data_IF_217151085815
#
_entry.id   IF_217151085815
#
_cell.length_a   1.000
_cell.length_b   1.000
_cell.length_c   1.000
_cell.angle_alpha   90.00
_cell.angle_beta   90.00
_cell.angle_gamma   90.00
#
_symmetry.space_group_name_H-M   'P 1'
#
loop_
_entity.id
_entity.type
_entity.pdbx_description
1 polymer ?
#
# COMPACT_ATOMS: atom_id res chain seq x y z
N UNK A 1 1.86 25.80 4.57
CA UNK A 1 2.05 24.46 4.46
C UNK A 1 1.29 24.09 3.47
N UNK A 2 2.57 22.79 3.16
CA UNK A 2 2.28 21.82 2.48
C UNK A 2 1.58 20.91 2.35
N UNK A 3 0.37 20.33 1.27
CA UNK A 3 -0.51 19.26 1.36
C UNK A 3 -0.19 18.18 0.51
N UNK A 4 0.31 16.82 0.55
CA UNK A 4 0.61 16.10 0.70
C UNK A 4 -0.30 15.12 -1.18
N UNK A 5 -1.44 15.82 -0.41
CA UNK A 5 -2.58 14.97 -1.28
C UNK A 5 -2.58 15.80 -2.74
N UNK A 6 -1.93 17.17 -2.71
CA UNK A 6 -2.47 17.62 -3.79
C UNK A 6 -1.00 18.82 -3.99
N UNK A 7 0.02 18.95 -3.14
CA UNK A 7 1.28 19.53 -3.48
C UNK A 7 2.55 18.91 -3.95
N UNK A 8 2.48 18.02 -4.23
CA UNK A 8 3.41 17.08 -4.59
C UNK A 8 3.45 17.13 -6.29
N UNK A 9 4.55 17.92 -6.61
CA UNK A 9 4.98 17.65 -8.20
C UNK A 9 4.52 16.54 -9.04
N UNK A 10 3.42 17.02 -9.91
CA UNK A 10 3.26 15.97 -11.17
C UNK A 10 3.72 15.29 -11.50
N UNK A 11 5.41 16.01 -11.90
CA UNK A 11 6.83 14.92 -12.31
C UNK A 11 6.91 14.28 -11.67
N UNK A 12 6.89 13.63 -10.29
CA UNK A 12 7.14 12.82 -9.91
C UNK A 12 6.31 11.41 -9.74
N UNK A 13 5.42 11.68 -10.52
CA UNK A 13 4.13 10.50 -10.52
C UNK A 13 4.06 10.29 -11.90
N UNK A 14 4.64 8.90 -12.03
CA UNK A 14 4.54 8.50 -13.52
C UNK A 14 4.02 6.94 -13.87
N UNK A 15 3.80 6.50 -14.65
CA UNK A 15 3.59 4.75 -14.31
C UNK A 15 5.00 4.14 -14.61
N UNK A 16 6.13 4.82 -15.06
CA UNK A 16 7.05 4.19 -14.83
C UNK A 16 8.18 4.47 -13.46
N UNK A 17 7.86 5.79 -12.54
CA UNK A 17 8.16 5.59 -11.62
C UNK A 17 7.50 6.55 -10.78
N UNK A 18 6.85 6.66 -9.76
CA UNK A 18 6.46 7.41 -8.98
C UNK A 18 6.58 7.49 -7.43
N UNK A 19 6.54 8.23 -6.29
CA UNK A 19 6.22 8.57 -5.04
C UNK A 19 5.74 7.90 -4.49
N UNK A 20 5.76 7.02 -3.41
CA UNK A 20 4.72 6.39 -2.55
C UNK A 20 4.69 7.23 -1.63
N UNK A 21 3.96 6.91 -0.44
CA UNK A 21 3.84 7.57 0.87
C UNK A 21 3.53 6.63 1.80
N UNK A 22 3.94 5.68 2.65
CA UNK A 22 3.79 4.89 3.07
C UNK A 22 2.85 5.03 4.57
N UNK A 23 2.28 4.82 4.64
CA UNK A 23 1.33 5.10 6.31
C UNK A 23 1.20 3.86 7.23
N UNK A 24 1.44 2.46 6.76
CA UNK A 24 1.41 1.46 7.58
C UNK A 24 3.30 0.82 7.31
N UNK A 25 3.52 0.25 7.78
CA UNK A 25 4.94 -0.13 8.09
C UNK A 25 4.88 -1.76 7.72
N UNK A 26 5.59 -2.37 7.42
CA UNK A 26 5.52 -4.45 7.15
C UNK A 26 5.71 -4.55 8.65
N UNK A 27 4.65 -5.45 9.13
CA UNK A 27 4.53 -6.31 10.35
C UNK A 27 3.84 -5.77 10.93
N UNK A 28 3.31 -5.20 11.22
CA UNK A 28 2.34 -4.29 12.38
C UNK A 28 0.94 -4.83 11.82
N UNK A 29 0.74 -4.47 13.42
CA UNK A 29 -0.92 -4.74 13.28
C UNK A 29 -1.77 -3.47 13.65
N UNK A 30 -0.92 -2.18 13.40
CA UNK A 30 -1.56 -1.02 13.35
C UNK A 30 -2.91 -0.50 12.26
N UNK A 31 -3.55 -0.87 12.16
CA UNK A 31 -3.84 -0.02 10.53
C UNK A 31 -3.94 1.91 10.67
N UNK A 32 -3.13 2.55 10.09
CA UNK A 32 -3.15 3.64 10.11
C UNK A 32 -3.62 4.33 9.10
N UNK A 33 -3.99 5.64 9.40
CA UNK A 33 -5.01 6.52 8.00
C UNK A 33 -4.35 7.81 7.87
N UNK A 34 -3.72 8.25 6.94
CA UNK A 34 -3.72 9.63 7.20
C UNK A 34 -5.31 10.89 7.08
N UNK A 35 -5.11 11.34 7.77
CA UNK A 35 -5.81 12.24 8.16
C UNK A 35 -6.09 13.47 7.66
N UNK A 36 -6.71 13.53 6.41
CA UNK A 36 -6.69 14.94 5.19
C UNK A 36 -6.82 15.92 5.62
N UNK A 37 -7.43 16.26 6.95
CA UNK A 37 -7.70 17.79 7.46
C UNK A 37 -6.01 18.42 8.13
N UNK A 38 -5.32 17.28 8.98
CA UNK A 38 -4.80 17.74 9.17
C UNK A 38 -3.28 17.19 9.17
N UNK A 39 -3.16 16.37 8.41
CA UNK A 39 -1.82 16.09 7.72
C UNK A 39 -1.23 14.84 8.54
N UNK A 40 -1.99 14.82 9.88
CA UNK A 40 -1.65 13.46 11.10
C UNK A 40 -2.38 12.12 10.45
N UNK A 41 -1.18 11.17 10.96
CA UNK A 41 -1.57 9.47 11.00
C UNK A 41 -2.87 9.87 11.78
N UNK A 42 -3.75 8.83 11.41
CA UNK A 42 -4.75 8.28 12.76
C UNK A 42 -4.56 6.90 12.85
N UNK A 43 -4.79 6.70 13.77
CA UNK A 43 -4.82 5.10 14.33
C UNK A 43 -6.47 5.06 14.21
N UNK A 44 -6.65 4.04 13.12
CA UNK A 44 -7.76 3.83 12.66
C UNK A 44 -8.76 2.11 13.75
N UNK A 45 -7.41 1.20 13.38
CA UNK A 45 -7.46 0.08 14.46
C UNK A 45 -6.74 -0.82 14.76
N UNK A 46 -6.61 -1.52 15.13
CA UNK A 46 -5.65 -2.83 15.23
C UNK A 46 -6.10 -3.70 15.24
N UNK A 47 -5.85 -4.77 14.03
CA UNK A 47 -6.10 -5.98 13.35
C UNK A 47 -6.21 -7.18 14.65
N UNK A 48 -7.14 -7.46 14.11
CA UNK A 48 -7.42 -8.96 14.97
C UNK A 48 -6.29 -9.63 14.48
N UNK A 49 -6.38 -10.82 15.84
CA UNK A 49 -5.71 -12.23 15.74
C UNK A 49 -4.25 -11.67 15.14
N UNK A 50 -3.46 -12.52 15.00
CA UNK A 50 -2.04 -12.38 14.43
C UNK A 50 -1.85 -11.63 13.14
N UNK A 51 -2.56 -11.42 12.59
CA UNK A 51 -2.76 -10.62 11.22
C UNK A 51 -2.03 -9.44 11.23
N UNK A 52 -0.98 -9.42 10.75
CA UNK A 52 0.20 -8.15 10.31
C UNK A 52 0.24 -8.10 8.58
N UNK A 53 0.38 -6.40 9.04
CA UNK A 53 0.34 -6.15 7.30
C UNK A 53 1.64 -7.26 6.45
N UNK A 54 1.62 -7.80 5.23
CA UNK A 54 2.78 -7.96 4.66
C UNK A 54 4.18 -7.52 3.79
N UNK A 55 3.47 -6.50 3.50
CA UNK A 55 4.54 -5.46 2.87
C UNK A 55 4.03 -4.13 3.31
N UNK A 56 5.16 -2.84 3.30
CA UNK A 56 4.76 -1.92 3.98
C UNK A 56 3.58 -1.04 2.77
N UNK A 57 2.45 -0.27 3.12
CA UNK A 57 1.27 -0.13 2.75
C UNK A 57 1.11 1.31 2.75
N UNK A 58 0.69 2.07 1.84
CA UNK A 58 0.66 3.56 1.65
C UNK A 58 -0.68 4.21 0.58
N UNK A 59 -0.26 4.78 -0.17
CA UNK A 59 -1.12 5.68 -1.31
C UNK A 59 0.03 6.27 -2.18
N UNK A 60 -0.32 6.63 -3.30
CA UNK A 60 0.46 7.71 -4.69
C UNK A 60 -0.98 8.67 -4.72
N UNK A 61 0.19 9.72 -4.21
CA UNK A 61 -0.72 11.09 -4.49
C UNK A 61 -0.85 11.50 -5.81
N UNK A 62 -1.82 12.03 -5.78
CA UNK A 62 -2.67 12.80 -7.23
C UNK A 62 -2.59 11.95 -7.78
N UNK A 63 -3.23 10.47 -7.32
CA UNK A 63 -4.01 9.62 -7.84
C UNK A 63 -5.38 9.67 -7.66
N UNK A 64 -6.42 8.96 -8.55
CA UNK A 64 -7.31 8.87 -8.28
C UNK A 64 -7.75 7.17 -8.61
N UNK A 65 -8.21 6.80 -7.28
CA UNK A 65 -9.06 4.93 -7.92
C UNK A 65 -10.47 5.08 -7.97
N UNK A 66 -11.42 3.80 -8.63
CA UNK A 66 -12.94 4.09 -8.62
C UNK A 66 -13.56 4.67 -7.76
N UNK A 67 -13.04 4.41 -6.36
CA UNK A 67 -13.63 5.08 -4.73
C UNK A 67 -13.58 6.46 -4.93
N UNK A 68 -13.12 7.62 -5.44
CA UNK A 68 -12.53 8.94 -5.44
C UNK A 68 -10.99 8.87 -4.26
N UNK A 69 -10.51 8.12 -3.69
CA UNK A 69 -9.30 8.09 -2.73
C UNK A 69 -8.26 7.89 -3.75
N UNK A 70 -6.82 8.05 -3.48
CA UNK A 70 -5.49 8.06 -4.28
C UNK A 70 -6.10 6.62 -3.84
N UNK A 71 -4.93 5.88 -5.19
CA UNK A 71 -4.43 4.24 -5.31
C UNK A 71 -3.44 4.09 -4.29
N UNK A 72 -3.91 3.06 -3.49
CA UNK A 72 -3.27 2.26 -2.96
C UNK A 72 -2.22 1.44 -2.81
N UNK A 73 -0.52 1.59 -2.53
CA UNK A 73 0.24 0.93 -2.89
C UNK A 73 1.20 -0.03 -2.00
N UNK A 74 1.21 -1.61 -2.11
CA UNK A 74 1.72 -2.04 -1.48
C UNK A 74 3.64 -1.99 -1.95
N UNK A 75 4.26 -1.60 -1.27
CA UNK A 75 5.74 -1.62 -1.41
C UNK A 75 6.41 -2.30 -1.06
N UNK A 76 7.08 -3.47 -1.70
CA UNK A 76 7.70 -5.09 -1.51
C UNK A 76 9.11 -4.21 -1.24
N UNK A 77 10.03 -4.44 0.13
CA UNK A 77 11.39 -3.89 0.64
C UNK A 77 11.51 -4.79 1.39
N UNK A 78 12.94 -5.03 1.63
CA UNK A 78 13.72 -5.96 2.71
C UNK A 78 12.92 -5.20 4.37
N UNK A 79 12.77 -3.99 4.20
CA UNK A 79 13.13 -3.46 5.63
C UNK A 79 11.26 -2.97 5.86
N UNK A 80 11.11 -2.43 7.29
CA UNK A 80 9.82 -1.71 7.43
C UNK A 80 10.35 -0.73 7.25
N UNK A 81 9.14 0.38 6.19
CA UNK A 81 9.69 1.71 6.23
C UNK A 81 8.78 2.66 6.66
N UNK A 82 9.98 3.64 7.87
CA UNK A 82 9.20 4.37 8.75
C UNK A 82 7.73 5.12 8.20
N UNK A 83 6.13 5.48 8.77
CA UNK A 83 5.18 5.90 8.44
C UNK A 83 5.76 7.72 7.90
N UNK A 84 4.86 8.02 6.96
CA UNK A 84 5.34 9.08 6.60
C UNK A 84 6.22 9.51 5.48
N UNK A 85 6.72 8.58 4.95
CA UNK A 85 8.05 8.18 4.25
C UNK A 85 7.90 8.20 2.96
N UNK A 86 8.35 9.21 2.18
CA UNK A 86 8.14 9.30 0.76
C UNK A 86 8.76 8.22 -0.19
N UNK A 87 8.85 7.52 -0.68
CA UNK A 87 9.27 6.43 -1.50
C UNK A 87 9.42 6.90 -2.92
N UNK A 88 10.35 6.33 -3.55
CA UNK A 88 10.48 6.62 -5.25
C UNK A 88 10.10 4.94 -5.35
N UNK A 89 8.99 4.97 -6.22
CA UNK A 89 9.23 3.53 -6.62
C UNK A 89 9.15 3.35 -8.13
N UNK A 90 8.73 1.84 -8.82
CA UNK A 90 8.91 1.49 -9.97
C UNK A 90 7.26 0.02 -9.68
N UNK A 91 6.54 0.35 -10.59
CA UNK A 91 5.53 -0.69 -10.33
C UNK A 91 5.74 -1.81 -10.92
N UNK A 92 5.36 -2.89 -10.26
CA UNK A 92 5.86 -4.63 -11.18
C UNK A 92 4.48 -5.05 -11.49
N UNK A 93 2.96 -4.59 -10.72
CA UNK A 93 2.60 -5.63 -11.06
C UNK A 93 1.11 -4.91 -10.50
N UNK A 94 -0.36 -5.59 -10.30
CA UNK A 94 -1.36 -5.03 -9.92
C UNK A 94 -2.21 -5.73 -9.31
N UNK A 95 -2.68 -5.63 -8.20
CA UNK A 95 -3.61 -6.73 -7.54
C UNK A 95 -4.87 -6.20 -7.40
N UNK A 96 -6.09 -7.00 -8.23
CA UNK A 96 -7.63 -6.72 -8.42
C UNK A 96 -8.24 -7.20 -7.11
N UNK A 97 -9.22 -6.78 -6.50
CA UNK A 97 -9.80 -7.39 -5.27
C UNK A 97 -11.14 -6.90 -6.07
N UNK A 98 -12.19 -7.54 -5.29
CA UNK A 98 -13.66 -7.42 -4.92
C UNK A 98 -14.01 -7.15 -3.57
N UNK A 99 -14.49 -5.70 -3.21
CA UNK A 99 -14.94 -5.46 -2.34
C UNK A 99 -16.42 -5.00 -2.23
N UNK A 100 -17.23 -5.03 -1.40
CA UNK A 100 -18.51 -4.51 -1.98
C UNK A 100 -18.96 -4.35 -3.01
N UNK A 101 -18.90 -5.38 -3.98
CA UNK A 101 -19.26 -5.30 -5.17
C UNK A 101 -18.35 -4.33 -6.56
N UNK A 102 -17.35 -4.05 -5.54
CA UNK A 102 -16.54 -2.75 -5.91
C UNK A 102 -15.17 -3.33 -6.34
N UNK A 103 -14.43 -2.93 -7.52
CA UNK A 103 -13.52 -3.18 -8.04
C UNK A 103 -12.27 -2.29 -6.78
N UNK A 104 -11.44 -2.78 -6.29
CA UNK A 104 -10.31 -2.08 -5.52
C UNK A 104 -8.93 -2.96 -5.90
N UNK A 105 -8.21 -2.22 -6.86
CA UNK A 105 -6.85 -2.33 -7.25
C UNK A 105 -5.72 -1.78 -6.45
N UNK A 106 -4.86 -2.74 -5.98
CA UNK A 106 -3.48 -1.91 -5.04
C UNK A 106 -2.31 -2.12 -6.23
N UNK A 107 -1.80 -1.37 -6.39
CA UNK A 107 -0.34 -1.26 -6.66
C UNK A 107 1.08 -1.75 -6.06
N UNK A 108 1.52 -2.93 -6.72
CA UNK A 108 2.81 -3.76 -6.04
C UNK A 108 3.84 -2.60 -6.43
N UNK A 109 4.79 -2.62 -5.84
CA UNK A 109 5.87 -1.74 -6.06
C UNK A 109 7.16 -2.08 -5.27
N UNK A 110 8.06 -1.43 -5.95
CA UNK A 110 9.78 -1.67 -5.38
C UNK A 110 10.43 -0.76 -5.46
N UNK A 111 10.85 -0.28 -4.34
CA UNK A 111 11.67 1.17 -4.00
C UNK A 111 12.81 0.79 -5.13
N UNK A 112 13.28 2.12 -5.71
CA UNK A 112 14.67 1.63 -6.58
C UNK A 112 15.50 1.39 -5.50
N UNK A 113 15.96 2.29 -4.84
CA UNK A 113 17.21 1.65 -3.70
C UNK A 113 17.24 0.89 -3.18
N UNK A 114 16.52 -0.31 -2.78
CA UNK A 114 16.75 -1.40 -2.48
C UNK A 114 17.27 -2.35 -3.11
N UNK A 115 19.02 -3.00 -3.18
CA UNK A 115 19.45 -3.76 -3.43
C UNK A 115 18.95 -5.10 -3.21
N UNK A 116 18.44 -5.67 -2.72
CA UNK A 116 17.56 -7.03 -2.68
C UNK A 116 16.25 -7.16 -3.80
N UNK A 117 15.64 -6.04 -3.81
CA UNK A 117 14.54 -6.25 -4.78
C UNK A 117 14.81 -5.24 -5.96
N UNK A 118 15.98 -4.72 -6.47
CA UNK A 118 15.87 -3.71 -7.36
C UNK A 118 16.31 -4.52 -8.78
N UNK A 119 16.54 -5.94 -8.81
CA UNK A 119 16.06 -6.90 -9.48
C UNK A 119 15.11 -7.05 -10.46
N UNK A 120 13.94 -7.18 -9.49
CA UNK A 120 12.42 -7.66 -9.95
C UNK A 120 11.78 -6.59 -10.91
N UNK A 121 11.70 -6.85 -11.92
CA UNK A 121 10.71 -5.80 -12.87
C UNK A 121 9.32 -6.32 -13.02
N UNK A 122 9.55 -7.49 -13.00
CA UNK A 122 7.56 -7.90 -12.98
C UNK A 122 7.27 -9.48 -12.33
N UNK A 123 6.18 -8.64 -11.59
CA UNK A 123 5.17 -9.22 -10.45
C UNK A 123 5.73 -10.83 -11.10
N UNK A 124 5.88 -11.44 -11.88
CA UNK A 124 6.12 -13.33 -11.87
C UNK A 124 7.66 -13.75 -11.66
N UNK A 125 8.43 -12.47 -11.54
CA UNK A 125 9.52 -13.07 -11.00
C UNK A 125 9.87 -13.28 -9.17
N UNK A 126 8.77 -12.50 -9.01
CA UNK A 126 8.80 -12.93 -7.34
C UNK A 126 8.17 -14.48 -7.08
N UNK A 127 8.50 -14.95 -5.85
CA UNK A 127 8.40 -16.25 -5.75
C UNK A 127 6.50 -15.97 -5.17
N UNK A 128 5.89 -17.06 -5.80
CA UNK A 128 4.81 -17.16 -5.71
C UNK A 128 3.91 -17.15 -4.33
N UNK A 129 4.97 -17.25 -3.47
CA UNK A 129 4.31 -17.09 -2.09
C UNK A 129 4.18 -15.69 -1.59
N UNK A 130 5.17 -15.05 -2.23
CA UNK A 130 4.60 -13.35 -1.51
C UNK A 130 3.30 -13.02 -2.33
N UNK A 131 2.76 -13.82 -3.18
CA UNK A 131 1.03 -13.13 -3.31
C UNK A 131 0.51 -13.89 -2.28
N UNK A 132 0.71 -15.26 -2.28
CA UNK A 132 0.40 -16.00 -1.68
C UNK A 132 -0.55 -14.98 0.31
N UNK A 133 0.89 -14.77 0.56
CA UNK A 133 0.85 -13.75 1.69
C UNK A 133 0.10 -12.68 1.78
N UNK A 134 0.18 -12.18 0.78
CA UNK A 134 -0.55 -10.43 0.50
C UNK A 134 -2.31 -10.78 0.00
N UNK A 135 -2.64 -11.97 -0.60
CA UNK A 135 -4.01 -12.16 -1.20
C UNK A 135 -4.40 -12.62 0.29
N UNK A 136 -3.81 -13.88 1.18
CA UNK A 136 -4.54 -14.49 2.23
C UNK A 136 -4.48 -13.17 3.70
N UNK A 137 -3.50 -12.16 3.59
CA UNK A 137 -3.26 -11.08 4.41
C UNK A 137 -4.71 -10.23 3.93
N UNK A 138 -4.88 -10.17 2.77
CA UNK A 138 -6.20 -9.21 2.64
C UNK A 138 -8.15 -9.89 2.65
N UNK A 139 -7.62 -11.03 2.35
CA UNK A 139 -9.07 -11.69 2.77
C UNK A 139 -9.39 -11.98 3.95
N UNK A 140 -8.28 -12.37 4.77
CA UNK A 140 -8.35 -12.88 6.68
C UNK A 140 -9.19 -11.24 6.52
N UNK A 141 -8.24 -10.19 6.45
CA UNK A 141 -8.48 -9.36 7.39
C UNK A 141 -9.70 -8.41 7.34
N UNK A 142 -10.66 -9.14 6.00
CA UNK A 142 -11.59 -8.20 5.70
C UNK A 142 -13.03 -9.19 6.40
N UNK A 143 -12.80 -10.60 6.69
CA UNK A 143 -13.40 -11.22 6.74
C UNK A 143 -13.42 -11.42 8.56
N UNK A 144 -12.10 -10.88 9.17
CA UNK A 144 -12.16 -10.74 10.43
C UNK A 144 -12.72 -9.29 11.01
N UNK A 145 -13.18 -8.32 9.87
CA UNK A 145 -13.54 -7.23 10.02
C UNK A 145 -15.04 -7.39 10.61
N UNK A 146 -15.73 -8.24 10.44
CA UNK A 146 -17.02 -8.98 11.01
C UNK A 146 -18.02 -8.73 10.59
N UNK A 147 -18.30 -8.02 9.04
CA UNK A 147 -19.53 -7.86 8.51
C UNK A 147 -19.98 -9.05 8.18
N UNK A 148 -19.15 -9.76 7.44
CA UNK A 148 -19.41 -11.10 6.93
C UNK A 148 -19.41 -12.63 7.62
N UNK A 149 -19.10 -12.12 8.95
CA UNK A 149 -19.36 -13.91 9.62
C UNK A 149 -20.65 -13.73 9.69
N UNK A 150 -21.52 -13.10 9.45
CA UNK A 150 -22.88 -13.39 10.36
C UNK A 150 -23.45 -14.85 9.39
#
# INVERSE_FOLDING_TARGET
>A
MSNIWHDINPRRISPEKFMAVIEIPKGVKNKYEMDKETGLLRLDRVLYTSTHYPANYGFIPRTYAADNDPLDVLVLCQESIVPMTLVECYPIGVMKMIDDDQVDEKIIAIPFNDPSYAEFKDINQLPQHTFSEISHFFRVYKSLEGKKLL
#
